data_IF_233114363742
#
_entry.id   IF_233114363742
#
_cell.length_a   1.000
_cell.length_b   1.000
_cell.length_c   1.000
_cell.angle_alpha   90.00
_cell.angle_beta   90.00
_cell.angle_gamma   90.00
#
_symmetry.space_group_name_H-M   'P 1'
#
loop_
_entity.id
_entity.type
_entity.pdbx_description
1 polymer ?
#
# COMPACT_ATOMS: atom_id res chain seq x y z
N UNK A 1 21.13 -9.06 12.64
CA UNK A 1 20.18 -7.79 11.86
C UNK A 1 20.56 -7.11 13.31
N UNK A 2 20.65 -5.54 12.99
CA UNK A 2 20.97 -4.57 14.00
C UNK A 2 20.01 -4.48 14.32
N UNK A 3 18.95 -4.22 15.20
CA UNK A 3 17.40 -3.61 14.97
C UNK A 3 18.09 -1.89 15.70
N UNK A 4 17.74 -0.82 14.86
CA UNK A 4 17.78 0.12 15.03
C UNK A 4 17.03 1.26 14.25
N UNK A 5 17.52 2.71 14.28
CA UNK A 5 16.27 3.79 14.20
C UNK A 5 16.76 3.39 12.25
N UNK A 6 18.06 2.91 11.88
CA UNK A 6 18.48 2.89 10.46
C UNK A 6 17.43 1.62 9.76
N UNK A 7 17.05 0.76 10.37
CA UNK A 7 16.62 -0.60 10.09
C UNK A 7 15.02 0.13 10.53
N UNK A 8 14.24 0.77 11.09
CA UNK A 8 13.17 0.66 11.35
C UNK A 8 12.85 1.86 9.79
N UNK A 9 13.26 3.09 9.80
CA UNK A 9 13.23 3.82 8.91
C UNK A 9 13.34 2.91 7.49
N UNK A 10 14.13 2.13 7.08
CA UNK A 10 14.23 1.33 5.98
C UNK A 10 13.13 0.36 6.00
N UNK A 11 12.81 0.15 7.13
CA UNK A 11 11.44 -1.22 7.09
C UNK A 11 10.15 -0.13 6.48
N UNK A 12 9.79 0.54 7.47
CA UNK A 12 8.94 1.51 6.93
C UNK A 12 8.82 2.27 5.42
N UNK A 13 10.42 2.96 4.81
CA UNK A 13 9.94 2.91 4.06
C UNK A 13 9.93 2.26 2.37
N UNK A 14 9.89 0.22 3.03
CA UNK A 14 9.48 -0.55 2.16
C UNK A 14 8.23 -0.89 2.04
N UNK A 15 7.42 -0.39 3.30
CA UNK A 15 6.44 -1.09 3.87
C UNK A 15 5.44 0.09 2.89
N UNK A 16 5.36 0.23 1.94
CA UNK A 16 3.90 1.14 1.42
C UNK A 16 2.98 0.91 0.79
N UNK A 17 2.18 -0.57 0.74
CA UNK A 17 0.87 -0.69 1.27
C UNK A 17 0.90 -1.59 2.26
N UNK A 18 -0.04 -2.43 2.61
CA UNK A 18 -0.73 -3.29 3.17
C UNK A 18 0.23 -4.64 2.97
N UNK A 19 -0.11 -5.19 1.71
CA UNK A 19 0.73 -6.12 0.77
C UNK A 19 2.06 -5.82 0.88
N UNK A 20 2.45 -4.83 0.81
CA UNK A 20 4.12 -4.91 0.92
C UNK A 20 4.91 -4.76 2.49
N UNK A 21 3.99 -4.49 3.33
CA UNK A 21 4.19 -4.21 4.84
C UNK A 21 4.30 -6.26 4.94
N UNK A 22 3.43 -7.38 4.31
CA UNK A 22 3.49 -8.27 4.85
C UNK A 22 5.08 -8.70 4.00
N UNK A 23 5.00 -8.65 2.75
CA UNK A 23 6.15 -9.31 1.83
C UNK A 23 7.37 -8.61 2.49
N UNK A 24 7.41 -7.75 3.06
CA UNK A 24 8.68 -7.40 3.49
C UNK A 24 8.67 -7.67 4.83
N UNK A 25 7.94 -8.01 5.77
CA UNK A 25 8.22 -8.18 6.69
C UNK A 25 8.07 -10.13 7.06
N UNK A 26 7.92 -10.93 5.52
CA UNK A 26 7.94 -12.18 5.72
C UNK A 26 9.58 -12.22 4.83
N UNK A 27 9.93 -11.48 3.87
CA UNK A 27 11.37 -11.68 3.10
C UNK A 27 12.53 -11.67 5.27
N UNK A 28 12.08 -10.51 5.75
CA UNK A 28 12.86 -10.26 6.75
C UNK A 28 12.48 -11.96 8.06
N UNK A 29 11.34 -12.08 7.92
CA UNK A 29 11.35 -13.73 8.78
C UNK A 29 12.36 -14.27 8.07
N UNK A 30 12.25 -15.11 6.57
CA UNK A 30 13.19 -16.01 5.99
C UNK A 30 14.29 -15.65 5.71
N UNK A 31 15.14 -14.55 5.76
CA UNK A 31 16.14 -14.31 6.06
C UNK A 31 16.88 -14.23 7.41
N UNK A 32 15.92 -14.02 8.10
CA UNK A 32 16.22 -14.71 9.71
C UNK A 32 15.92 -16.37 10.06
N UNK A 33 15.87 -17.06 9.03
CA UNK A 33 15.61 -18.54 8.82
C UNK A 33 14.32 -19.13 9.43
N UNK A 34 13.51 -18.38 9.32
CA UNK A 34 11.80 -18.87 9.84
C UNK A 34 11.44 -19.95 8.44
N UNK A 35 10.70 -20.66 8.44
CA UNK A 35 10.18 -21.88 7.24
C UNK A 35 9.30 -21.48 7.37
N UNK A 36 8.59 -20.87 5.82
CA UNK A 36 7.38 -21.11 5.33
C UNK A 36 6.41 -21.83 5.48
N UNK A 37 5.12 -21.71 6.21
CA UNK A 37 4.33 -22.75 6.01
C UNK A 37 3.22 -22.53 5.21
N UNK A 38 2.89 -23.28 4.14
CA UNK A 38 1.28 -22.99 3.22
C UNK A 38 0.16 -23.33 3.79
N UNK A 39 -0.89 -22.48 3.72
CA UNK A 39 -2.37 -22.52 4.47
C UNK A 39 -2.84 -24.34 4.28
N UNK A 40 -2.50 -24.42 2.74
CA UNK A 40 -3.05 -26.12 2.11
C UNK A 40 -2.11 -27.08 2.49
N UNK A 41 -1.43 -27.13 2.92
CA UNK A 41 -0.63 -27.92 3.80
C UNK A 41 -0.98 -28.81 4.99
N UNK A 42 -0.61 -30.10 4.97
CA UNK A 42 -0.93 -30.47 6.62
C UNK A 42 0.66 -30.49 7.15
N UNK A 43 0.73 -29.88 8.11
CA UNK A 43 2.02 -29.30 9.19
C UNK A 43 2.22 -29.79 10.31
N UNK A 44 3.55 -30.55 9.68
CA UNK A 44 4.29 -31.57 10.69
C UNK A 44 5.61 -30.88 11.62
N UNK A 45 5.12 -30.43 12.64
CA UNK A 45 5.79 -29.21 13.29
C UNK A 45 6.50 -29.71 14.62
N UNK A 46 7.92 -29.83 14.09
CA UNK A 46 9.04 -29.69 14.96
C UNK A 46 9.22 -28.19 16.14
N UNK A 47 10.45 -28.49 16.70
CA UNK A 47 11.06 -27.73 17.20
C UNK A 47 11.62 -26.70 16.26
N UNK A 48 11.32 -25.05 15.96
CA UNK A 48 11.64 -24.53 14.73
C UNK A 48 11.07 -23.09 15.09
N UNK A 49 10.97 -22.13 13.92
CA UNK A 49 10.42 -20.85 13.70
C UNK A 49 9.56 -21.08 12.08
N UNK A 50 8.65 -20.76 12.47
CA UNK A 50 7.63 -20.74 11.27
C UNK A 50 7.35 -19.75 11.36
N UNK A 51 6.74 -19.44 9.60
CA UNK A 51 5.90 -17.96 9.40
C UNK A 51 4.67 -18.58 8.28
N UNK A 52 3.74 -18.19 8.44
CA UNK A 52 2.49 -18.12 7.57
C UNK A 52 1.85 -17.15 7.01
N UNK A 53 1.88 -16.80 5.61
CA UNK A 53 1.37 -15.49 4.42
C UNK A 53 0.07 -15.68 4.56
N UNK A 54 -1.20 -14.97 5.27
CA UNK A 54 -2.89 -15.49 5.10
C UNK A 54 -2.92 -14.37 3.91
N UNK A 55 -3.59 -14.73 2.34
CA UNK A 55 -3.71 -13.87 1.59
C UNK A 55 -3.15 -12.55 1.18
N UNK A 56 -1.45 -12.25 1.85
CA UNK A 56 -0.69 -11.51 1.08
C UNK A 56 -0.99 -10.27 2.08
N UNK A 57 -1.86 -10.24 3.37
CA UNK A 57 -2.49 -9.04 4.04
C UNK A 57 -2.31 -9.06 5.23
N UNK A 58 -2.37 -10.83 5.97
CA UNK A 58 -1.53 -11.15 7.22
C UNK A 58 -0.55 -11.99 7.41
N UNK A 59 -0.20 -12.52 8.33
CA UNK A 59 1.40 -12.78 8.55
C UNK A 59 1.25 -13.14 10.09
N UNK A 60 1.38 -14.58 9.64
CA UNK A 60 1.34 -15.38 11.53
C UNK A 60 3.05 -16.01 11.54
N UNK A 61 3.45 -15.47 12.82
CA UNK A 61 4.83 -16.10 12.89
C UNK A 61 5.00 -16.63 14.51
N UNK A 62 5.65 -17.81 14.28
CA UNK A 62 5.28 -18.83 15.91
C UNK A 62 7.18 -19.03 15.67
N UNK A 63 7.49 -19.45 17.37
CA UNK A 63 8.49 -19.92 17.45
C UNK A 63 8.52 -21.65 18.48
N UNK A 64 8.54 -22.67 17.97
CA UNK A 64 8.47 -24.14 19.19
C UNK A 64 9.69 -23.95 19.20
N UNK A 65 9.94 -24.08 21.05
CA UNK A 65 10.98 -24.27 21.56
C UNK A 65 11.25 -25.89 21.67
N UNK A 66 12.20 -26.31 22.23
CA UNK A 66 13.12 -27.72 22.08
C UNK A 66 12.23 -28.68 23.20
N UNK A 67 11.33 -27.67 24.22
CA UNK A 67 10.78 -28.44 25.58
C UNK A 67 9.50 -27.68 25.22
N UNK A 68 8.39 -27.24 24.60
CA UNK A 68 7.43 -26.72 24.65
C UNK A 68 6.69 -26.96 26.10
N UNK A 69 6.81 -25.36 26.59
CA UNK A 69 5.91 -25.24 28.12
C UNK A 69 4.70 -24.69 27.54
N UNK A 70 3.28 -25.30 28.56
CA UNK A 70 2.14 -24.92 28.27
C UNK A 70 1.59 -23.79 27.86
N UNK A 71 2.39 -23.08 27.99
CA UNK A 71 2.45 -21.61 27.69
C UNK A 71 2.77 -20.92 26.43
N UNK A 72 1.86 -20.27 25.93
CA UNK A 72 1.52 -19.24 24.67
C UNK A 72 1.95 -17.91 25.19
N UNK A 73 3.04 -16.93 24.55
CA UNK A 73 2.74 -15.56 24.49
C UNK A 73 2.70 -15.10 23.07
N UNK A 74 1.27 -14.27 23.01
CA UNK A 74 1.49 -13.62 21.65
C UNK A 74 1.64 -12.00 21.84
N UNK A 75 2.53 -11.60 21.00
CA UNK A 75 2.47 -10.07 20.50
C UNK A 75 1.28 -10.17 19.18
N UNK A 76 0.77 -8.46 19.04
CA UNK A 76 0.25 -8.77 17.78
C UNK A 76 0.41 -7.08 17.26
N UNK A 77 0.19 -6.51 16.11
CA UNK A 77 0.48 -4.96 15.25
C UNK A 77 -0.51 -5.33 13.81
N UNK A 78 -1.26 -4.41 13.82
CA UNK A 78 -1.70 -4.45 12.56
C UNK A 78 -0.63 -3.61 11.16
N UNK A 79 -1.06 -4.52 10.06
CA UNK A 79 -0.17 -4.16 8.95
C UNK A 79 -0.37 -2.86 7.95
N UNK A 80 -1.47 -2.60 8.34
CA UNK A 80 -2.40 -1.61 7.48
C UNK A 80 -2.02 -0.02 8.21
N UNK A 81 -2.47 0.63 7.57
CA UNK A 81 -2.52 2.35 8.10
C UNK A 81 -3.00 3.22 7.27
N UNK A 82 -3.59 4.39 7.50
CA UNK A 82 -4.40 5.44 6.96
C UNK A 82 -3.94 5.82 5.40
N UNK A 83 -5.01 5.93 4.58
CA UNK A 83 -4.16 5.73 3.10
C UNK A 83 -5.28 6.30 2.39
N UNK A 84 -4.81 7.07 0.94
CA UNK A 84 -6.14 7.43 0.09
C UNK A 84 -6.31 5.93 -0.91
N UNK A 85 -6.89 5.35 -0.78
CA UNK A 85 -7.74 4.40 -1.48
C UNK A 85 -7.93 4.65 -3.21
N UNK A 86 -8.11 4.33 -4.06
CA UNK A 86 -8.16 4.36 -5.15
C UNK A 86 -9.77 3.05 -5.31
N UNK A 87 -10.67 3.87 -6.00
CA UNK A 87 -11.81 2.83 -6.39
C UNK A 87 -11.51 2.08 -7.44
N UNK A 88 -12.70 1.18 -8.02
CA UNK A 88 -13.10 0.75 -8.82
C UNK A 88 -13.08 1.34 -10.17
N UNK A 89 -14.02 2.53 -9.86
CA UNK A 89 -14.25 3.55 -11.00
C UNK A 89 -13.42 4.95 -10.36
N UNK A 90 -11.92 4.40 -11.54
CA UNK A 90 -10.78 5.42 -10.81
C UNK A 90 -10.57 6.69 -11.38
N UNK A 91 -11.06 6.77 -12.37
CA UNK A 91 -11.24 8.61 -13.38
C UNK A 91 -12.06 9.11 -13.07
N UNK A 92 -11.96 10.78 -12.85
CA UNK A 92 -13.11 11.66 -12.83
C UNK A 92 -12.22 12.98 -13.58
N UNK A 93 -12.95 13.64 -14.42
CA UNK A 93 -12.51 14.66 -15.36
C UNK A 93 -12.70 15.88 -14.56
N UNK A 94 -12.08 16.84 -14.54
CA UNK A 94 -12.41 18.07 -13.99
C UNK A 94 -11.89 19.30 -14.41
N UNK A 95 -12.17 20.59 -14.66
CA UNK A 95 -11.56 21.43 -15.76
C UNK A 95 -10.10 21.18 -16.06
N UNK A 96 -10.19 20.17 -16.97
CA UNK A 96 -8.93 19.67 -18.03
C UNK A 96 -7.63 18.98 -16.96
N UNK A 97 -8.49 18.43 -16.07
CA UNK A 97 -7.48 17.20 -15.13
C UNK A 97 -8.47 16.24 -15.40
N UNK A 98 -7.09 15.09 -15.56
CA UNK A 98 -7.64 13.83 -14.80
C UNK A 98 -7.72 13.57 -13.39
N UNK A 99 -8.56 13.20 -12.76
CA UNK A 99 -8.21 12.94 -11.08
C UNK A 99 -8.46 11.74 -10.62
N UNK A 100 -7.68 11.08 -9.88
CA UNK A 100 -8.58 9.60 -9.24
C UNK A 100 -9.17 10.00 -8.71
N UNK A 101 -10.54 8.88 -8.64
CA UNK A 101 -11.63 8.81 -7.70
C UNK A 101 -11.12 7.86 -6.82
N UNK A 102 -11.17 8.29 -5.51
CA UNK A 102 -10.45 7.84 -4.20
C UNK A 102 -11.84 7.73 -3.02
N UNK A 103 -11.18 6.78 -2.03
CA UNK A 103 -11.45 7.38 -0.50
C UNK A 103 -10.75 7.50 0.54
N UNK A 104 -10.90 7.80 1.35
CA UNK A 104 -10.14 7.63 2.29
C UNK A 104 -9.99 6.35 3.54
N UNK A 105 -9.37 6.07 3.46
CA UNK A 105 -8.66 4.53 4.53
C UNK A 105 -8.39 4.69 5.47
N UNK A 106 -8.89 4.52 6.91
CA UNK A 106 -8.61 4.69 7.91
C UNK A 106 -8.54 6.45 8.40
N UNK A 107 -8.30 6.69 9.69
CA UNK A 107 -8.59 7.88 10.40
C UNK A 107 -7.13 9.04 10.01
N UNK A 108 -7.60 9.42 8.51
CA UNK A 108 -6.82 10.71 8.05
C UNK A 108 -6.45 11.89 8.75
N UNK A 109 -5.79 12.51 8.60
CA UNK A 109 -5.33 14.24 8.92
C UNK A 109 -5.27 14.75 7.40
N UNK A 110 -6.67 14.79 6.73
CA UNK A 110 -6.78 15.68 5.31
C UNK A 110 -5.45 16.75 5.10
N UNK A 111 -5.71 17.20 5.96
CA UNK A 111 -5.04 18.39 5.48
C UNK A 111 -3.25 18.29 5.51
N UNK A 112 -2.93 17.31 6.11
CA UNK A 112 -1.13 16.70 5.96
C UNK A 112 -0.97 16.04 4.52
N UNK A 113 -1.96 15.78 3.82
CA UNK A 113 -1.57 15.26 2.17
C UNK A 113 -1.93 16.08 1.34
N UNK A 114 -1.97 16.95 1.59
CA UNK A 114 -2.34 18.50 1.00
C UNK A 114 -0.70 18.96 -0.07
N UNK A 115 -0.69 19.04 -1.28
CA UNK A 115 0.67 19.57 -1.74
C UNK A 115 2.21 18.48 -1.10
N UNK A 116 1.43 17.40 -0.91
CA UNK A 116 2.52 16.36 -1.20
C UNK A 116 2.49 15.41 -2.36
N UNK A 117 3.87 15.11 -3.16
CA UNK A 117 4.04 13.92 -3.69
C UNK A 117 3.66 12.68 -3.84
N UNK A 118 2.58 12.07 -4.29
CA UNK A 118 2.23 11.08 -3.86
C UNK A 118 2.45 10.03 -4.91
N UNK A 119 3.16 8.56 -4.58
CA UNK A 119 2.96 7.50 -5.20
C UNK A 119 1.74 6.47 -4.78
N UNK A 120 2.04 5.26 -5.90
CA UNK A 120 0.95 3.84 -5.32
C UNK A 120 1.74 2.72 -5.30
N UNK A 121 0.90 2.02 -4.78
CA UNK A 121 1.40 0.54 -3.79
C UNK A 121 0.28 -0.60 -3.82
N UNK A 122 0.26 -1.03 -3.45
CA UNK A 122 -0.67 -2.38 -4.01
C UNK A 122 -0.27 -3.48 -4.30
N UNK A 123 -1.66 -3.67 -5.02
CA UNK A 123 -2.07 -5.12 -5.64
C UNK A 123 -2.22 -5.42 -6.85
N UNK A 124 -1.93 -5.73 -8.04
CA UNK A 124 -2.96 -5.85 -9.50
C UNK A 124 -3.04 -7.65 -9.45
N UNK A 125 -4.33 -8.06 -9.80
CA UNK A 125 -4.72 -9.33 -9.71
C UNK A 125 -4.99 -9.47 -11.35
N UNK A 126 -4.27 -10.46 -11.93
CA UNK A 126 -4.09 -10.75 -12.87
C UNK A 126 -4.97 -12.14 -14.04
N UNK A 127 -5.09 -12.51 -14.77
CA UNK A 127 -6.00 -13.52 -15.53
C UNK A 127 -4.71 -14.49 -15.36
N UNK A 128 -5.44 -15.83 -15.12
CA UNK A 128 -4.72 -17.03 -14.58
C UNK A 128 -4.86 -17.82 -15.59
N UNK A 129 -4.90 -19.42 -15.80
CA UNK A 129 -5.12 -20.03 -16.68
C UNK A 129 -6.78 -20.46 -16.63
N UNK A 130 -7.36 -19.98 -14.89
CA UNK A 130 -8.38 -20.26 -15.18
C UNK A 130 -9.32 -19.54 -14.02
N UNK A 131 -10.14 -19.13 -13.87
CA UNK A 131 -11.18 -18.90 -12.81
C UNK A 131 -10.37 -18.74 -11.19
N UNK A 132 -10.58 -20.26 -11.36
CA UNK A 132 -9.32 -20.13 -9.79
C UNK A 132 -7.90 -20.18 -9.32
N UNK A 133 -7.33 -19.62 -10.20
CA UNK A 133 -6.06 -19.94 -10.69
C UNK A 133 -5.64 -18.08 -11.20
N UNK A 134 -5.86 -17.27 -10.60
CA UNK A 134 -4.98 -16.21 -10.87
C UNK A 134 -4.14 -15.75 -10.15
N UNK A 135 -3.16 -14.62 -11.31
CA UNK A 135 -1.97 -14.52 -10.53
C UNK A 135 -1.85 -12.66 -9.50
N UNK A 136 -1.56 -12.48 -8.66
CA UNK A 136 -1.35 -11.53 -7.78
C UNK A 136 -0.03 -10.70 -8.22
N UNK A 137 -0.14 -9.73 -8.84
CA UNK A 137 1.58 -8.75 -8.44
C UNK A 137 1.55 -7.44 -7.44
N UNK A 138 2.60 -7.35 -6.77
CA UNK A 138 2.89 -6.47 -6.19
C UNK A 138 3.19 -5.13 -7.01
N UNK A 139 2.88 -4.29 -6.78
CA UNK A 139 3.09 -2.71 -7.28
C UNK A 139 3.33 -1.80 -6.67
N UNK A 140 4.55 -1.35 -7.20
CA UNK A 140 4.80 0.00 -6.05
C UNK A 140 5.47 0.96 -7.34
N UNK A 141 4.89 2.09 -7.81
CA UNK A 141 5.20 3.38 -8.33
C UNK A 141 6.95 3.31 -7.68
N UNK A 142 7.77 4.16 -6.93
CA UNK A 142 8.53 4.58 -6.00
C UNK A 142 8.62 5.75 -6.90
N UNK A 143 8.14 6.38 -7.57
CA UNK A 143 7.66 7.86 -7.73
C UNK A 143 6.52 8.60 -7.61
N UNK A 144 6.62 9.65 -7.52
CA UNK A 144 5.34 11.05 -7.53
C UNK A 144 4.85 10.70 -9.04
N UNK A 145 3.46 10.12 -8.40
CA UNK A 145 2.50 10.21 -9.88
C UNK A 145 1.18 11.10 -9.92
N UNK A 146 0.85 11.57 -8.63
CA UNK A 146 -0.29 12.36 -8.02
C UNK A 146 -0.09 13.16 -6.89
N UNK A 147 -0.68 14.07 -7.16
CA UNK A 147 -0.80 15.37 -5.73
C UNK A 147 -2.61 15.85 -5.45
N UNK A 148 -2.72 15.92 -4.51
CA UNK A 148 -4.10 16.57 -3.67
C UNK A 148 -3.58 17.77 -3.50
N UNK A 149 -3.47 18.64 -4.54
CA UNK A 149 -3.34 20.49 -4.86
C UNK A 149 -3.77 21.24 -3.60
N UNK A 150 -3.47 22.39 -3.01
CA UNK A 150 -4.05 22.99 -2.16
C UNK A 150 -4.50 24.67 -2.87
N UNK A 151 -5.05 25.31 -2.41
CA UNK A 151 -4.93 26.68 -3.25
C UNK A 151 -4.18 27.75 -2.54
N UNK A 152 -3.62 28.50 -3.12
CA UNK A 152 -2.65 29.59 -2.62
C UNK A 152 -3.82 30.39 -1.72
N UNK A 153 -3.16 31.40 -0.64
CA UNK A 153 -3.40 32.00 -0.14
C UNK A 153 -4.56 32.88 -0.39
N UNK A 154 -4.10 33.66 -1.85
CA UNK A 154 -5.02 34.29 -2.04
C UNK A 154 -6.72 33.72 -2.38
N UNK A 155 -6.50 32.72 -2.60
CA UNK A 155 -7.75 32.32 -3.08
C UNK A 155 -8.74 31.20 -1.87
N UNK A 156 -8.17 31.61 -0.45
CA UNK A 156 -8.21 30.59 0.54
C UNK A 156 -7.76 31.54 1.86
N UNK A 157 -8.50 32.70 1.91
CA UNK A 157 -7.90 32.95 2.85
C UNK A 157 -8.24 32.74 4.30
N UNK A 158 -8.96 32.03 4.43
CA UNK A 158 -9.40 31.15 6.22
C UNK A 158 -8.45 30.03 6.02
N UNK A 159 -7.71 29.45 5.18
CA UNK A 159 -6.86 28.39 5.49
C UNK A 159 -6.09 27.95 6.84
N UNK A 160 -5.59 29.29 7.39
CA UNK A 160 -4.97 29.42 8.29
C UNK A 160 -5.94 29.07 10.09
N UNK A 161 -7.12 29.48 9.72
CA UNK A 161 -8.18 29.47 10.29
C UNK A 161 -8.95 28.23 10.84
N UNK A 162 -8.64 27.18 9.60
CA UNK A 162 -9.09 25.99 9.90
C UNK A 162 -10.49 25.81 9.10
N UNK A 163 -10.13 24.46 7.82
CA UNK A 163 -10.77 24.37 6.50
C UNK A 163 -11.49 22.60 6.51
N UNK A 164 -12.93 22.98 7.02
CA UNK A 164 -13.03 21.27 6.51
C UNK A 164 -12.95 20.91 4.89
N UNK A 165 -12.46 20.03 4.50
CA UNK A 165 -11.84 19.40 3.17
C UNK A 165 -12.98 18.70 2.83
N UNK A 166 -13.67 18.57 1.84
CA UNK A 166 -14.93 18.02 1.38
C UNK A 166 -13.80 16.87 0.55
N UNK A 167 -14.11 15.66 0.97
CA UNK A 167 -13.66 14.69 0.24
C UNK A 167 -13.69 14.14 -0.98
N UNK A 168 -14.35 14.28 -1.73
CA UNK A 168 -15.42 14.23 -2.97
C UNK A 168 -15.43 14.94 -3.81
N UNK A 169 -14.67 16.09 -3.88
CA UNK A 169 -13.92 17.55 -4.33
C UNK A 169 -12.77 17.89 -4.18
N UNK A 170 -11.83 18.04 -2.64
CA UNK A 170 -10.84 19.11 -2.74
C UNK A 170 -9.98 17.32 -2.28
N UNK A 171 -10.02 16.48 -1.71
CA UNK A 171 -9.12 15.57 -1.95
C UNK A 171 -8.88 14.73 -2.98
N UNK A 172 -9.30 14.63 -4.28
CA UNK A 172 -8.73 13.86 -5.45
C UNK A 172 -7.96 14.41 -5.91
N UNK A 173 -6.71 13.44 -5.83
CA UNK A 173 -5.67 13.54 -6.56
C UNK A 173 -5.64 14.18 -7.59
N UNK A 174 -4.88 14.74 -8.39
CA UNK A 174 -4.86 14.86 -9.71
C UNK A 174 -3.66 14.20 -10.64
N UNK A 175 -4.27 13.62 -11.75
CA UNK A 175 -3.14 12.39 -12.19
C UNK A 175 -2.38 12.52 -12.90
N UNK A 176 -3.22 13.66 -13.94
CA UNK A 176 -2.58 14.07 -15.46
C UNK A 176 -3.58 15.02 -15.69
N UNK A 177 -2.93 15.98 -17.13
CA UNK A 177 -3.38 17.12 -17.90
C UNK A 177 -5.05 15.94 -18.32
N UNK A 178 -6.06 16.50 -18.79
CA UNK A 178 -6.57 15.93 -19.99
C UNK A 178 -6.11 16.33 -21.18
N UNK A 179 -5.77 15.35 -21.81
CA UNK A 179 -5.49 15.30 -23.33
C UNK A 179 -6.21 15.24 -24.47
N UNK A 180 -6.18 16.32 -24.72
CA UNK A 180 -7.46 16.93 -25.88
C UNK A 180 -7.07 15.62 -27.09
N UNK A 181 -8.29 15.36 -27.68
CA UNK A 181 -8.71 14.82 -28.73
C UNK A 181 -7.86 14.70 -29.86
N UNK A 182 -7.23 16.09 -30.21
CA UNK A 182 -6.85 17.15 -31.46
C UNK A 182 -5.44 15.86 -31.27
N UNK A 183 -4.78 15.35 -30.79
CA UNK A 183 -3.73 14.46 -30.94
C UNK A 183 -3.95 12.98 -31.37
N UNK A 184 -5.46 12.57 -31.26
CA UNK A 184 -5.67 11.22 -31.74
C UNK A 184 -6.75 11.71 -32.85
N UNK A 185 -7.06 11.80 -33.92
CA UNK A 185 -7.98 11.93 -35.05
C UNK A 185 -9.13 10.68 -34.87
N UNK A 186 -8.76 9.81 -34.68
CA UNK A 186 -9.79 8.75 -34.63
C UNK A 186 -11.03 7.99 -33.75
N UNK A 187 -10.97 9.24 -32.42
CA UNK A 187 -12.42 9.25 -31.66
C UNK A 187 -13.11 10.03 -31.94
N UNK A 188 -14.61 9.45 -32.05
CA UNK A 188 -15.96 9.90 -31.84
C UNK A 188 -16.79 10.37 -30.85
N UNK A 189 -16.88 11.69 -30.82
CA UNK A 189 -17.34 12.29 -29.82
C UNK A 189 -18.53 11.81 -29.20
N UNK A 190 -18.36 11.04 -28.11
CA UNK A 190 -19.47 9.93 -27.23
C UNK A 190 -20.76 10.75 -27.40
N UNK A 191 -21.85 11.14 -27.39
CA UNK A 191 -23.08 11.19 -27.07
C UNK A 191 -23.64 11.14 -25.81
N UNK A 192 -23.78 11.82 -24.90
CA UNK A 192 -23.46 11.48 -23.64
C UNK A 192 -25.00 11.39 -23.01
N UNK A 193 -25.92 10.82 -23.84
CA UNK A 193 -27.33 10.72 -23.79
C UNK A 193 -27.80 9.03 -23.79
N UNK A 194 -27.02 8.21 -23.66
CA UNK A 194 -27.39 6.80 -23.76
C UNK A 194 -26.50 5.92 -23.20
N UNK A 195 -26.86 5.53 -21.83
CA UNK A 195 -25.78 4.78 -20.97
C UNK A 195 -26.65 3.33 -21.36
N UNK A 196 -25.54 2.63 -22.17
CA UNK A 196 -25.87 1.40 -22.78
C UNK A 196 -24.76 0.84 -21.35
N UNK A 197 -26.04 -0.18 -21.10
CA UNK A 197 -25.84 -1.35 -19.85
C UNK A 197 -24.63 -2.16 -19.73
N UNK A 198 -24.38 -2.13 -20.93
CA UNK A 198 -22.99 -3.18 -21.78
C UNK A 198 -22.16 -2.28 -22.96
N UNK A 199 -20.98 -2.07 -22.45
CA UNK A 199 -19.76 -1.61 -23.58
C UNK A 199 -19.92 -2.35 -24.81
N UNK A 200 -20.56 -1.81 -26.06
CA UNK A 200 -19.57 -2.83 -27.23
C UNK A 200 -18.79 -2.91 -27.32
N UNK A 201 -17.61 -4.06 -27.97
CA UNK A 201 -16.47 -4.61 -28.30
C UNK A 201 -15.65 -3.48 -28.25
N UNK A 202 -15.34 -2.08 -28.43
CA UNK A 202 -13.92 -1.26 -28.32
C UNK A 202 -13.59 -0.91 -26.85
N UNK A 203 -13.43 -1.97 -25.83
CA UNK A 203 -13.60 -1.60 -24.38
C UNK A 203 -12.13 -0.47 -24.53
N UNK A 204 -12.02 0.79 -24.37
CA UNK A 204 -11.13 1.36 -24.04
C UNK A 204 -11.09 1.53 -22.87
N UNK A 205 -9.94 1.16 -22.43
CA UNK A 205 -9.63 1.24 -21.16
C UNK A 205 -9.55 2.64 -20.46
N UNK A 206 -9.59 2.68 -19.12
CA UNK A 206 -9.58 4.23 -18.58
C UNK A 206 -7.50 4.05 -18.29
N UNK A 207 -7.18 5.18 -18.05
CA UNK A 207 -5.99 5.63 -18.38
C UNK A 207 -5.16 5.38 -17.01
N UNK A 208 -6.06 4.92 -15.64
CA UNK A 208 -4.98 4.33 -14.55
C UNK A 208 -5.61 2.97 -14.85
N UNK A 209 -6.13 1.84 -15.36
CA UNK A 209 -6.02 1.20 -15.75
C UNK A 209 -4.54 0.68 -16.91
N UNK A 210 -4.55 1.07 -17.78
CA UNK A 210 -3.67 1.45 -18.66
C UNK A 210 -2.35 1.59 -18.30
N UNK A 211 -2.33 2.61 -17.19
CA UNK A 211 -1.26 3.28 -15.88
C UNK A 211 -0.61 1.36 -15.28
N UNK A 212 -1.44 1.16 -14.51
CA UNK A 212 -1.35 -0.15 -14.31
C UNK A 212 -0.66 -1.58 -15.12
N UNK A 213 -1.27 -1.49 -16.35
CA UNK A 213 -0.78 -2.46 -16.87
C UNK A 213 0.60 -2.24 -17.93
N UNK A 214 1.01 -1.13 -17.89
CA UNK A 214 2.76 -0.73 -17.89
C UNK A 214 3.05 -0.90 -16.46
N UNK A 215 3.35 -0.48 -15.74
CA UNK A 215 3.63 -0.98 -14.34
C UNK A 215 3.92 -2.55 -14.36
N UNK A 216 3.50 -3.32 -14.94
CA UNK A 216 3.30 -4.73 -14.38
C UNK A 216 3.92 -5.35 -15.93
N UNK A 217 3.55 -5.10 -16.85
CA UNK A 217 4.56 -5.31 -18.37
C UNK A 217 3.00 -6.36 -18.89
N UNK A 218 2.13 -5.88 -19.07
CA UNK A 218 0.90 -6.99 -19.59
C UNK A 218 -0.23 -5.92 -20.24
N UNK A 219 -1.07 -6.81 -21.13
CA UNK A 219 -2.06 -6.07 -21.53
C UNK A 219 -3.38 -5.61 -20.87
N UNK A 220 -3.90 -4.37 -20.61
CA UNK A 220 -5.13 -3.71 -20.19
C UNK A 220 -6.35 -4.93 -19.81
N UNK A 221 -5.80 -5.69 -20.88
CA UNK A 221 -7.21 -6.67 -20.58
C UNK A 221 -7.07 -7.90 -19.63
N UNK A 222 -6.19 -8.20 -19.48
CA UNK A 222 -5.31 -9.19 -18.50
C UNK A 222 -5.57 -8.68 -17.41
N UNK A 223 -5.94 -7.42 -16.83
CA UNK A 223 -6.56 -6.76 -15.29
C UNK A 223 -7.85 -7.18 -15.19
N UNK A 224 -7.97 -8.05 -13.99
CA UNK A 224 -8.99 -8.20 -13.70
C UNK A 224 -9.63 -7.80 -12.35
N UNK A 225 -8.25 -7.07 -11.84
CA UNK A 225 -8.50 -6.21 -10.05
C UNK A 225 -7.76 -5.81 -9.49
N UNK A 226 -7.85 -4.59 -9.05
CA UNK A 226 -6.60 -3.87 -8.07
C UNK A 226 -7.26 -3.63 -6.97
N UNK A 227 -6.24 -3.48 -5.94
CA UNK A 227 -6.36 -2.96 -4.71
C UNK A 227 -4.97 -1.51 -4.62
N UNK A 228 -5.39 -0.61 -5.03
CA UNK A 228 -4.01 0.36 -4.70
C UNK A 228 -4.16 2.01 -4.09
N UNK A 229 -3.14 1.85 -3.02
CA UNK A 229 -3.32 2.71 -2.45
C UNK A 229 -2.64 3.96 -2.56
N UNK A 230 -2.60 5.63 -2.67
CA UNK A 230 -1.66 6.53 -2.76
C UNK A 230 -1.08 6.87 -1.37
N UNK A 231 0.50 7.12 -1.39
CA UNK A 231 1.78 7.13 0.13
C UNK A 231 2.43 8.44 -0.41
N UNK A 232 2.34 8.96 0.49
CA UNK A 232 3.73 10.37 0.33
C UNK A 232 5.27 9.75 0.08
N UNK A 233 5.42 10.14 -1.03
CA UNK A 233 6.85 9.45 -1.53
C UNK A 233 8.18 9.76 -0.89
N UNK A 234 8.13 10.82 -0.02
CA UNK A 234 9.41 11.85 1.33
C UNK A 234 9.71 10.60 2.14
N UNK A 235 10.74 9.81 2.15
CA UNK A 235 11.53 9.01 2.80
C UNK A 235 11.50 9.53 4.33
N UNK A 236 10.87 8.52 5.03
CA UNK A 236 11.19 9.05 6.96
C UNK A 236 12.67 9.71 7.74
N UNK A 237 13.04 10.31 7.90
CA UNK A 237 14.22 10.42 8.44
C UNK A 237 14.44 10.76 9.97
N UNK A 238 15.76 11.02 10.43
CA UNK A 238 16.37 11.12 11.50
C UNK A 238 16.63 12.61 11.90
N UNK A 239 16.05 13.37 12.73
CA UNK A 239 16.19 15.03 13.13
C UNK A 239 15.97 15.47 13.96
N UNK A 240 16.47 16.65 14.40
CA UNK A 240 16.90 17.48 15.67
C UNK A 240 18.54 17.67 15.78
N UNK A 241 19.01 18.41 16.19
CA UNK A 241 20.70 18.94 16.65
C UNK A 241 21.57 17.78 16.77
N UNK A 242 20.81 17.02 17.82
CA UNK A 242 21.43 15.70 18.33
C UNK A 242 20.89 14.54 17.87
N UNK A 243 20.13 14.79 16.71
CA UNK A 243 19.42 13.39 15.83
C UNK A 243 18.05 12.26 17.05
N UNK A 244 17.35 13.37 17.93
CA UNK A 244 16.86 13.06 18.95
C UNK A 244 15.53 12.12 18.47
N UNK A 245 15.06 12.53 17.29
CA UNK A 245 13.55 12.92 16.88
C UNK A 245 13.66 12.18 15.58
N UNK A 246 12.70 11.23 15.44
CA UNK A 246 12.44 10.40 14.08
C UNK A 246 11.05 10.97 13.32
N UNK A 247 10.94 11.78 12.01
CA UNK A 247 9.95 11.92 11.00
C UNK A 247 9.63 10.97 10.31
N UNK A 248 8.67 10.10 10.05
CA UNK A 248 8.03 9.14 9.25
C UNK A 248 7.14 9.52 8.81
N UNK A 249 6.21 8.89 7.67
CA UNK A 249 4.73 8.69 7.31
C UNK A 249 4.60 7.08 8.26
N UNK A 250 3.67 6.94 8.38
CA UNK A 250 3.31 5.61 8.62
C UNK A 250 4.11 4.99 9.62
N UNK A 251 4.15 5.83 10.69
CA UNK A 251 4.67 5.34 12.43
C UNK A 251 3.63 4.39 13.04
N UNK A 252 2.57 4.75 13.07
CA UNK A 252 0.85 4.38 13.26
C UNK A 252 0.80 3.01 12.04
N UNK A 253 0.75 1.67 12.20
CA UNK A 253 1.62 0.97 12.91
C UNK A 253 2.97 0.31 12.68
N UNK A 254 3.19 0.75 11.60
CA UNK A 254 4.60 0.07 11.17
C UNK A 254 5.64 0.28 12.51
N UNK A 255 6.03 1.02 13.52
CA UNK A 255 6.43 0.90 14.54
C UNK A 255 6.50 -0.42 14.96
N UNK A 256 5.00 -0.89 15.38
CA UNK A 256 5.01 -1.75 16.38
C UNK A 256 4.79 -3.27 15.71
N UNK A 257 4.48 -3.20 14.44
CA UNK A 257 4.90 -4.07 13.70
C UNK A 257 6.31 -4.60 13.62
N UNK A 258 7.37 -3.78 13.07
CA UNK A 258 8.94 -3.64 13.43
C UNK A 258 9.15 -4.33 14.33
N UNK A 259 9.00 -3.38 15.56
CA UNK A 259 8.70 -3.66 17.30
C UNK A 259 8.95 -5.51 17.32
N UNK A 260 7.63 -5.86 17.28
CA UNK A 260 6.80 -7.51 17.02
C UNK A 260 8.14 -8.36 16.33
N UNK A 261 8.35 -7.95 14.98
CA UNK A 261 8.92 -8.73 14.42
C UNK A 261 10.74 -8.74 14.55
N UNK A 262 11.21 -7.79 14.80
CA UNK A 262 12.23 -7.80 16.07
C UNK A 262 12.79 -8.57 17.05
N UNK A 263 11.25 -8.96 17.98
CA UNK A 263 11.19 -9.47 19.35
C UNK A 263 11.36 -10.80 18.80
N UNK A 264 10.53 -11.04 18.01
CA UNK A 264 10.47 -12.67 17.41
C UNK A 264 11.58 -12.93 17.27
N UNK A 265 12.52 -12.35 16.26
CA UNK A 265 13.32 -12.68 15.69
C UNK A 265 14.78 -12.76 16.66
N UNK A 266 14.86 -12.00 17.52
CA UNK A 266 15.75 -11.67 18.88
C UNK A 266 15.76 -12.99 19.48
N UNK A 267 14.45 -13.10 20.08
CA UNK A 267 14.02 -14.65 20.92
C UNK A 267 14.75 -15.92 20.50
N UNK A 268 14.23 -15.78 19.31
CA UNK A 268 14.55 -17.55 18.74
C UNK A 268 16.29 -17.55 18.85
N UNK A 269 16.85 -16.83 18.66
CA UNK A 269 18.58 -16.57 18.91
C UNK A 269 18.73 -16.62 20.23
N UNK A 270 18.15 -16.14 21.16
CA UNK A 270 18.63 -16.17 22.68
C UNK A 270 17.97 -17.91 23.04
N UNK A 271 18.30 -19.04 22.92
CA UNK A 271 17.69 -20.26 23.47
C UNK A 271 17.15 -20.08 25.11
N UNK A 272 15.90 -19.26 24.86
CA UNK A 272 15.43 -18.59 26.28
C UNK A 272 14.76 -19.68 26.86
N UNK A 273 15.72 -20.63 27.35
CA UNK A 273 15.18 -21.58 28.37
C UNK A 273 14.95 -20.47 30.18
N UNK A 274 13.75 -20.18 30.22
CA UNK A 274 13.52 -19.11 31.37
C UNK A 274 14.23 -17.33 31.44
N UNK A 275 12.84 -16.86 30.32
CA UNK A 275 13.11 -15.34 31.12
C UNK A 275 11.67 -15.53 32.22
N UNK A 276 12.29 -15.91 33.42
CA UNK A 276 11.86 -15.21 34.83
C UNK A 276 11.04 -14.34 35.23
#
# INVERSE_FOLDING_TARGET
MKFDNEQLLKYIGACTSPYHTVDTSLQMLLDSGFTELNLDDEWQLDSGSYVVNVFGTTLFAFHIGKKPEHTLRIASAHTDFPAIRVKPNPITSMKGYTKLNVEMYGGLIENTWLDRPLGAAGTVVLKGKNAFDVDSVLVDTKRPIAIVPNLAIHMNRSVNDGVKLNRQKEMLPILMMERNNEDNPTKPLNNRNNPSLFPESDTQYDEWTKFLADEVDCDPSEILSYEMTLYPTEQGCVLGTEGDFISSPRLDNLTSCFGVLSGIIQARKTNVNGVR
#
